data_IF_681181735566
#
_entry.id   IF_681181735566
#
_cell.length_a   1.000
_cell.length_b   1.000
_cell.length_c   1.000
_cell.angle_alpha   90.00
_cell.angle_beta   90.00
_cell.angle_gamma   90.00
#
_symmetry.space_group_name_H-M   'P 1'
#
loop_
_entity.id
_entity.type
_entity.pdbx_description
1 polymer ?
#
# COMPACT_ATOMS: atom_id res chain seq x y z
N UNK A 1 2.29 8.71 1.12
CA UNK A 1 2.13 9.60 -0.38
C UNK A 1 0.82 10.16 -0.72
N UNK A 2 -0.27 9.71 -0.78
CA UNK A 2 -1.38 10.08 -0.88
C UNK A 2 -2.58 10.43 0.10
N UNK A 3 -3.16 9.39 1.23
CA UNK A 3 -3.34 9.30 1.87
C UNK A 3 -3.45 10.40 3.24
N UNK A 4 -2.02 10.44 3.45
CA UNK A 4 -1.50 11.28 4.84
C UNK A 4 -1.82 13.04 4.24
N UNK A 5 -1.25 13.59 2.89
CA UNK A 5 -1.08 14.91 2.41
C UNK A 5 -2.80 15.40 2.00
N UNK A 6 -3.59 14.05 1.62
CA UNK A 6 -4.96 14.06 1.63
C UNK A 6 -5.45 14.96 3.11
N UNK A 7 -5.29 14.25 4.26
CA UNK A 7 -5.95 14.06 5.66
C UNK A 7 -5.05 15.53 5.63
N UNK A 8 -4.09 15.89 6.06
CA UNK A 8 -3.09 17.33 5.96
C UNK A 8 -3.94 18.63 5.12
N UNK A 9 -4.38 18.65 3.75
CA UNK A 9 -5.25 19.39 3.56
C UNK A 9 -6.36 19.53 3.65
N UNK A 10 -7.28 18.44 4.08
CA UNK A 10 -8.25 18.76 4.57
C UNK A 10 -8.38 19.52 6.09
N UNK A 11 -7.23 19.30 6.90
CA UNK A 11 -7.20 19.85 7.76
C UNK A 11 -7.29 21.59 8.13
N UNK A 12 -6.27 21.65 6.78
CA UNK A 12 -5.88 23.23 6.59
C UNK A 12 -7.42 23.58 5.67
N UNK A 13 -8.38 23.12 5.91
CA UNK A 13 -9.73 23.22 4.85
C UNK A 13 -10.02 23.31 3.36
N UNK A 14 -8.88 22.48 3.00
CA UNK A 14 -9.00 22.11 1.41
C UNK A 14 -9.58 20.81 1.05
N UNK A 15 -10.52 20.27 0.51
CA UNK A 15 -10.72 18.85 0.08
C UNK A 15 -11.25 18.02 0.79
N UNK A 16 -12.26 19.21 1.18
CA UNK A 16 -13.64 18.55 2.18
C UNK A 16 -14.58 17.52 1.86
N UNK A 17 -14.55 17.95 0.73
CA UNK A 17 -15.56 17.07 -0.45
C UNK A 17 -15.21 15.59 -0.78
N UNK A 18 -14.35 15.49 -0.76
CA UNK A 18 -13.16 14.36 -1.17
C UNK A 18 -13.26 13.54 0.23
N UNK A 19 -14.22 11.91 0.07
CA UNK A 19 -14.28 11.31 0.87
C UNK A 19 -12.85 9.81 0.87
N UNK A 20 -11.74 10.10 1.90
CA UNK A 20 -10.75 9.76 1.72
C UNK A 20 -11.20 7.98 1.70
N UNK A 21 -12.17 7.20 2.83
CA UNK A 21 -12.55 6.11 2.33
C UNK A 21 -12.87 5.64 1.42
N UNK A 22 -13.70 6.54 0.29
CA UNK A 22 -14.10 5.94 -0.81
C UNK A 22 -12.75 5.97 -2.02
N UNK A 23 -11.71 6.57 -1.65
CA UNK A 23 -10.41 6.71 -2.68
C UNK A 23 -9.51 5.60 -2.12
N UNK A 24 -9.55 4.86 -0.80
CA UNK A 24 -8.42 4.06 -0.46
C UNK A 24 -8.95 3.07 -0.09
N UNK A 25 -10.89 3.15 0.30
CA UNK A 25 -11.05 1.81 0.84
C UNK A 25 -10.43 1.27 1.97
N UNK A 26 -10.32 -0.31 1.92
CA UNK A 26 -9.78 -1.42 2.89
C UNK A 26 -7.98 -0.98 2.99
N UNK A 27 -7.36 -0.15 2.21
CA UNK A 27 -6.48 -0.14 2.10
C UNK A 27 -5.22 -0.34 3.71
N UNK A 28 -5.42 0.06 4.44
CA UNK A 28 -5.12 -0.26 5.85
C UNK A 28 -4.78 -1.79 6.17
N UNK A 29 -5.94 -2.56 6.09
CA UNK A 29 -5.96 -3.44 6.05
C UNK A 29 -5.51 -4.54 5.43
N UNK A 30 -5.23 -4.25 3.99
CA UNK A 30 -4.61 -4.74 2.84
C UNK A 30 -2.87 -4.56 3.02
N UNK A 31 -2.66 -3.15 3.66
CA UNK A 31 -1.00 -2.67 4.21
C UNK A 31 -0.74 -4.06 5.06
N UNK A 32 -1.50 -3.88 6.29
CA UNK A 32 -1.37 -5.27 7.40
C UNK A 32 -1.14 -6.18 6.80
N UNK A 33 -2.07 -7.19 5.93
CA UNK A 33 -1.60 -8.34 5.68
C UNK A 33 -1.00 -9.06 4.19
N UNK A 34 -0.56 -7.70 4.13
CA UNK A 34 0.95 -7.97 3.25
C UNK A 34 2.07 -7.72 3.75
N UNK A 35 2.32 -7.40 4.84
CA UNK A 35 3.31 -6.92 5.72
C UNK A 35 3.22 -8.11 6.23
N UNK A 36 2.68 -8.54 7.49
CA UNK A 36 2.32 -9.68 7.74
C UNK A 36 3.15 -10.88 7.16
N UNK A 37 2.34 -11.30 5.33
CA UNK A 37 3.10 -11.63 5.11
C UNK A 37 4.77 -11.82 4.97
N UNK A 38 5.33 -10.49 4.57
CA UNK A 38 6.84 -10.19 4.08
C UNK A 38 7.49 -10.36 5.59
N UNK A 39 6.81 -10.37 6.91
CA UNK A 39 7.78 -10.56 8.10
C UNK A 39 7.60 -11.88 8.39
N UNK A 40 7.07 -12.97 7.58
CA UNK A 40 6.52 -14.46 7.98
C UNK A 40 8.09 -14.82 6.84
N UNK A 41 7.79 -14.38 6.01
CA UNK A 41 8.84 -14.34 4.66
C UNK A 41 10.10 -14.15 4.77
N UNK A 42 10.54 -12.88 5.16
CA UNK A 42 11.63 -12.51 6.33
C UNK A 42 12.27 -13.71 7.20
N UNK A 43 11.30 -14.17 8.23
CA UNK A 43 11.71 -14.67 8.95
C UNK A 43 12.34 -16.51 9.05
N UNK A 44 11.28 -16.79 7.80
CA UNK A 44 11.50 -18.21 7.57
C UNK A 44 12.60 -18.14 6.77
N UNK A 45 12.87 -17.15 5.60
CA UNK A 45 14.68 -17.05 5.06
C UNK A 45 15.72 -16.98 5.55
N UNK A 46 15.60 -16.08 6.73
CA UNK A 46 16.84 -15.67 7.65
C UNK A 46 16.69 -17.49 8.40
N UNK A 47 15.64 -18.21 8.97
CA UNK A 47 15.98 -19.46 9.71
C UNK A 47 16.49 -20.66 8.39
N UNK A 48 16.16 -20.19 7.20
CA UNK A 48 16.44 -21.19 6.33
C UNK A 48 18.27 -20.98 6.23
N UNK A 49 18.52 -19.73 6.10
CA UNK A 49 19.74 -19.14 6.04
C UNK A 49 20.59 -19.86 6.91
N UNK A 50 20.15 -19.38 8.43
CA UNK A 50 21.33 -19.80 9.16
C UNK A 50 21.35 -21.85 9.36
N UNK A 51 20.38 -22.66 9.04
CA UNK A 51 20.08 -23.77 9.00
C UNK A 51 21.03 -24.74 7.47
N UNK A 52 21.89 -24.02 7.15
CA UNK A 52 22.94 -23.67 5.96
C UNK A 52 22.43 -24.60 5.09
N UNK A 53 21.40 -24.88 5.06
CA UNK A 53 20.43 -25.38 3.62
C UNK A 53 19.41 -24.75 3.49
N UNK A 54 19.83 -23.21 2.59
CA UNK A 54 18.99 -22.45 1.54
C UNK A 54 18.19 -23.36 0.43
N UNK A 55 16.84 -23.77 0.71
CA UNK A 55 16.01 -24.43 -0.38
C UNK A 55 15.03 -23.15 -0.19
N UNK A 56 15.30 -22.15 -1.15
CA UNK A 56 13.83 -20.97 -1.51
C UNK A 56 12.68 -21.71 -1.78
N UNK A 57 12.56 -22.43 -2.60
CA UNK A 57 11.14 -23.17 -2.58
C UNK A 57 10.51 -23.47 -1.70
N UNK A 58 11.29 -24.61 -0.29
CA UNK A 58 10.29 -24.86 0.81
C UNK A 58 9.84 -23.74 1.51
N UNK A 59 10.93 -22.38 1.66
CA UNK A 59 10.23 -21.24 2.53
C UNK A 59 9.25 -20.46 1.67
N UNK A 60 8.82 -20.32 0.09
CA UNK A 60 7.91 -19.93 -0.75
C UNK A 60 6.83 -20.72 -0.58
N UNK A 61 6.98 -21.91 -0.51
CA UNK A 61 5.89 -23.21 -0.47
C UNK A 61 5.56 -23.27 1.01
N UNK A 62 5.69 -22.84 2.25
CA UNK A 62 5.61 -23.39 3.61
C UNK A 62 4.89 -21.30 3.78
N UNK A 63 5.49 -19.72 3.23
CA UNK A 63 4.33 -18.93 3.70
C UNK A 63 3.25 -18.78 2.77
N UNK A 64 3.47 -18.99 1.41
CA UNK A 64 2.29 -19.55 1.18
C UNK A 64 1.00 -20.21 1.34
N UNK A 65 1.68 -21.58 2.21
CA UNK A 65 0.35 -22.36 3.15
C UNK A 65 -0.22 -21.79 3.82
N UNK A 66 1.15 -21.56 4.73
CA UNK A 66 0.46 -20.60 5.54
C UNK A 66 -0.76 -19.31 6.00
N UNK A 67 -0.18 -18.66 4.87
CA UNK A 67 -1.22 -17.27 4.46
C UNK A 67 -2.35 -17.68 4.05
N UNK A 68 -2.25 -18.69 2.83
CA UNK A 68 -3.65 -19.16 2.09
C UNK A 68 -4.73 -20.17 3.03
N UNK A 69 -4.28 -20.08 4.24
CA UNK A 69 -4.90 -21.10 5.16
C UNK A 69 -6.02 -19.78 5.87
N UNK A 70 -5.42 -18.08 5.77
CA UNK A 70 -6.08 -17.66 6.81
C UNK A 70 -7.25 -16.86 5.92
N UNK A 71 -8.23 -16.68 6.71
CA UNK A 71 -9.42 -16.40 5.95
C UNK A 71 -9.06 -14.41 5.94
N UNK A 72 -9.05 -13.74 7.15
CA UNK A 72 -8.24 -12.33 6.81
C UNK A 72 -7.68 -11.78 5.51
N UNK A 73 -6.34 -12.31 5.12
CA UNK A 73 -5.82 -11.85 3.68
C UNK A 73 -6.63 -12.31 2.65
N UNK A 74 -7.33 -13.35 2.20
CA UNK A 74 -8.18 -13.16 1.12
C UNK A 74 -9.48 -12.47 1.43
N UNK A 75 -9.85 -11.90 2.50
CA UNK A 75 -11.20 -11.41 2.74
C UNK A 75 -10.49 -9.93 2.38
N UNK A 76 -9.27 -9.34 2.77
CA UNK A 76 -9.27 -8.21 2.55
C UNK A 76 -8.75 -8.18 0.99
N UNK A 77 -7.89 -9.11 0.73
CA UNK A 77 -7.72 -8.42 -1.02
C UNK A 77 -9.26 -8.24 -1.74
N UNK A 78 -10.10 -9.63 -1.44
CA UNK A 78 -11.33 -9.09 -2.03
C UNK A 78 -12.16 -8.10 -2.28
N UNK A 79 -12.59 -7.18 -0.86
CA UNK A 79 -12.59 -5.97 -0.40
C UNK A 79 -12.24 -5.38 -0.86
N UNK A 80 -10.81 -5.36 -1.08
CA UNK A 80 -10.49 -4.17 -1.73
C UNK A 80 -10.48 -4.45 -4.02
N UNK A 81 -10.52 -5.57 -4.61
CA UNK A 81 -10.70 -6.00 -5.44
C UNK A 81 -12.43 -5.76 -5.74
N UNK A 82 -13.28 -5.40 -4.94
CA UNK A 82 -14.51 -5.83 -5.57
C UNK A 82 -14.91 -4.11 -5.36
N UNK A 83 -14.40 -3.33 -4.36
CA UNK A 83 -14.36 -1.91 -4.76
C UNK A 83 -13.87 -0.88 -5.97
N UNK A 84 -12.37 -1.82 -6.21
CA UNK A 84 -11.74 -0.87 -7.23
C UNK A 84 -12.35 -0.07 -8.35
N UNK A 85 -13.94 -0.86 -8.95
CA UNK A 85 -14.01 -0.44 -9.64
C UNK A 85 -14.81 0.95 -9.61
N UNK A 86 -15.54 1.27 -8.24
CA UNK A 86 -16.54 2.27 -7.62
C UNK A 86 -15.43 3.38 -7.38
N UNK A 87 -14.50 2.87 -6.43
CA UNK A 87 -12.87 3.85 -6.37
C UNK A 87 -12.41 4.48 -7.60
N UNK A 88 -12.16 3.70 -9.02
CA UNK A 88 -11.75 4.43 -10.11
C UNK A 88 -12.94 5.38 -10.52
N UNK A 89 -14.23 5.01 -10.55
CA UNK A 89 -14.94 6.05 -10.85
C UNK A 89 -15.26 7.68 -10.36
N UNK A 90 -15.10 7.24 -8.71
CA UNK A 90 -15.27 7.93 -7.59
C UNK A 90 -13.74 9.03 -8.00
N UNK A 91 -12.90 8.46 -8.22
CA UNK A 91 -11.27 9.31 -8.48
C UNK A 91 -11.87 10.31 -9.84
N UNK A 92 -12.98 9.52 -11.13
CA UNK A 92 -12.89 10.53 -11.86
C UNK A 92 -13.79 11.42 -12.24
N UNK A 93 -14.91 11.43 -11.05
CA UNK A 93 -15.96 12.60 -10.87
C UNK A 93 -15.10 13.91 -10.08
N UNK A 94 -14.42 13.35 -9.25
CA UNK A 94 -13.59 14.39 -7.81
C UNK A 94 -12.58 15.59 -9.40
N UNK A 95 -12.17 14.40 -9.99
CA UNK A 95 -10.84 15.18 -10.84
C UNK A 95 -11.88 16.26 -12.29
N UNK A 96 -13.26 15.93 -11.96
CA UNK A 96 -13.96 17.00 -12.94
C UNK A 96 -14.84 17.63 -12.24
N UNK A 97 -14.82 17.66 -11.06
CA UNK A 97 -15.56 18.23 -10.37
C UNK A 97 -14.70 19.44 -9.24
N UNK A 98 -13.70 19.26 -9.19
CA UNK A 98 -12.54 20.23 -8.19
C UNK A 98 -11.09 20.07 -9.08
N UNK A 99 -10.76 21.09 -9.50
CA UNK A 99 -9.47 20.99 -10.09
C UNK A 99 -8.22 20.85 -9.02
N UNK A 100 -8.95 21.28 -7.93
CA UNK A 100 -7.77 21.97 -6.84
C UNK A 100 -7.39 20.40 -6.69
N UNK A 101 -8.35 18.99 -6.98
CA UNK A 101 -8.09 18.02 -6.95
C UNK A 101 -6.54 17.02 -7.81
N UNK A 102 -6.39 17.72 -9.09
CA UNK A 102 -5.80 17.10 -9.78
C UNK A 102 -3.97 18.31 -9.10
N UNK A 103 -4.12 19.18 -8.98
CA UNK A 103 -3.35 19.80 -8.18
C UNK A 103 -2.75 19.01 -7.37
N UNK A 104 -3.61 18.56 -6.29
CA UNK A 104 -3.21 17.77 -5.41
C UNK A 104 -2.52 16.58 -5.84
N UNK A 105 -3.54 16.00 -6.72
CA UNK A 105 -2.61 14.63 -7.23
C UNK A 105 -0.90 14.98 -7.80
N UNK A 106 -0.61 16.10 -8.76
CA UNK A 106 0.39 16.10 -9.08
C UNK A 106 1.64 17.12 -8.07
N UNK A 107 1.49 17.46 -7.17
CA UNK A 107 2.19 17.45 -5.71
C UNK A 107 2.31 15.98 -4.92
N UNK A 108 1.55 15.50 -4.77
CA UNK A 108 1.59 14.29 -3.97
C UNK A 108 2.38 13.20 -4.78
N UNK A 109 2.75 13.16 -6.46
CA UNK A 109 3.20 12.31 -7.52
C UNK A 109 4.97 13.04 -7.15
N UNK A 110 5.37 14.17 -7.42
CA UNK A 110 6.54 15.19 -7.43
C UNK A 110 7.12 14.80 -5.97
N UNK A 111 6.43 14.86 -4.66
CA UNK A 111 7.00 14.48 -3.39
C UNK A 111 7.26 13.14 -3.42
N UNK A 112 6.99 12.06 -3.91
CA UNK A 112 7.27 11.06 -3.76
C UNK A 112 8.45 10.66 -4.89
N UNK A 113 8.61 11.19 -5.93
CA UNK A 113 10.00 11.70 -6.79
C UNK A 113 10.96 11.90 -5.88
N UNK A 114 11.21 13.05 -5.08
CA UNK A 114 11.73 13.54 -4.22
C UNK A 114 12.60 12.76 -3.45
N UNK A 115 11.47 11.92 -2.42
CA UNK A 115 11.66 10.75 -1.55
C UNK A 115 12.32 9.85 -1.67
N UNK A 116 12.20 9.16 -3.09
CA UNK A 116 12.59 8.17 -3.84
C UNK A 116 13.84 8.50 -3.89
N UNK A 117 14.26 9.62 -4.42
CA UNK A 117 16.23 9.96 -4.85
C UNK A 117 16.40 9.96 -3.54
N UNK A 118 16.11 10.54 -2.26
CA UNK A 118 16.47 10.55 -1.24
C UNK A 118 16.43 9.06 -0.71
N UNK A 119 15.83 8.22 -1.09
CA UNK A 119 15.84 6.97 -0.51
C UNK A 119 17.13 5.82 -1.24
N UNK A 120 17.12 6.43 -2.26
CA UNK A 120 18.00 5.84 -3.22
C UNK A 120 19.17 6.25 -2.75
N UNK A 121 19.94 7.49 -2.18
CA UNK A 121 21.08 7.77 -1.87
C UNK A 121 21.27 7.09 -0.44
N UNK A 122 20.17 7.05 0.58
CA UNK A 122 20.88 6.53 1.76
C UNK A 122 20.85 4.59 1.96
N UNK A 123 20.56 4.04 0.63
CA UNK A 123 20.96 2.40 0.42
C UNK A 123 22.26 2.74 -0.28
N UNK A 124 22.78 3.65 -0.81
CA UNK A 124 23.99 3.47 -1.63
C UNK A 124 25.18 4.03 -0.58
N UNK A 125 24.44 4.44 0.60
CA UNK A 125 25.57 4.74 1.73
C UNK A 125 26.01 4.38 2.79
N UNK A 126 25.52 2.79 2.44
CA UNK A 126 25.22 1.94 4.54
C UNK A 126 25.77 0.76 3.17
#
# INVERSE_FOLDING_TARGET
VYKEPLKDCQVEGYLLSVEPDLIFGNLEELCQVSFAFCQEFHKLLIESVNDGHFATTSVIEAVFNKFSRNVSPIAAYQAYCINYKATLEYLETIRKIDDRFLEFEKVSILSYEDLSYLGTFKTISA
#
